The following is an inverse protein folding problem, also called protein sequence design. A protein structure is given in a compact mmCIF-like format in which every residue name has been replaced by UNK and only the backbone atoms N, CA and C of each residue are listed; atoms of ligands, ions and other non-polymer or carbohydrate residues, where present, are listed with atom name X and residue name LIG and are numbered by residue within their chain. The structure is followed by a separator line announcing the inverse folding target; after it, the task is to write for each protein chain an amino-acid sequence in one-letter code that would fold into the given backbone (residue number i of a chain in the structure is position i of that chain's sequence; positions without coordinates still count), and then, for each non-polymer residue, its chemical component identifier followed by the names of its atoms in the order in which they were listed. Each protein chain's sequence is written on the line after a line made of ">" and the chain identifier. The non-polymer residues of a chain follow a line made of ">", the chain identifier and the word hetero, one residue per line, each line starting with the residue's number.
data_IF_739410330579
#
_entry.id   IF_739410330579
#
_cell.length_a   1.000
_cell.length_b   1.000
_cell.length_c   1.000
_cell.angle_alpha   90.00
_cell.angle_beta   90.00
_cell.angle_gamma   90.00
#
_symmetry.space_group_name_H-M   'P 1'
#
loop_
_entity.id
_entity.type
_entity.pdbx_description
1 polymer ?
#
# COMPACT_ATOMS: atom_id res chain seq x y z
N UNK A 1 17.58 -0.80 -25.47
CA UNK A 1 17.06 -0.79 -24.74
C UNK A 1 15.43 -0.17 -25.60
N UNK A 2 14.32 -1.21 -25.40
CA UNK A 2 13.64 -0.52 -25.97
C UNK A 2 12.63 0.89 -25.81
N UNK A 3 12.66 2.07 -26.48
CA UNK A 3 11.87 2.99 -26.31
C UNK A 3 10.69 2.45 -25.47
N UNK A 4 10.62 3.31 -24.60
CA UNK A 4 9.29 3.36 -23.77
C UNK A 4 8.25 4.08 -24.42
N UNK A 5 7.79 3.50 -25.55
CA UNK A 5 6.65 4.14 -26.11
C UNK A 5 5.66 4.64 -25.10
N UNK A 6 5.22 5.99 -25.05
CA UNK A 6 4.32 6.56 -24.56
C UNK A 6 3.19 6.58 -25.09
N UNK A 7 2.32 6.25 -24.46
CA UNK A 7 0.86 6.30 -25.33
C UNK A 7 0.48 7.53 -25.21
N UNK A 8 -0.10 8.42 -25.98
CA UNK A 8 -0.75 9.63 -26.29
C UNK A 8 -1.82 9.80 -24.61
N UNK A 9 -2.17 8.41 -24.34
CA UNK A 9 -3.45 8.52 -23.21
C UNK A 9 -2.41 9.20 -21.76
N UNK A 10 -1.13 8.47 -21.45
CA UNK A 10 -0.34 8.59 -21.08
C UNK A 10 0.83 9.78 -20.92
N UNK A 11 0.65 9.86 -22.25
CA UNK A 11 1.79 11.63 -22.30
C UNK A 11 0.60 12.49 -21.57
N UNK A 12 -0.89 12.72 -21.90
CA UNK A 12 -1.63 13.69 -21.49
C UNK A 12 -1.90 13.32 -20.13
N UNK A 13 -1.56 12.47 -19.34
CA UNK A 13 -1.61 12.48 -18.10
C UNK A 13 -1.02 13.02 -17.25
N UNK A 14 0.73 12.77 -17.87
CA UNK A 14 2.18 13.46 -17.48
C UNK A 14 2.25 14.90 -17.78
N UNK A 15 1.14 15.20 -18.61
CA UNK A 15 1.28 17.16 -18.92
C UNK A 15 0.68 17.56 -17.58
N UNK A 16 -0.64 16.96 -17.37
CA UNK A 16 -1.65 17.28 -16.58
C UNK A 16 -1.66 17.30 -15.26
N UNK A 17 -0.69 16.02 -14.72
CA UNK A 17 -0.09 16.05 -13.34
C UNK A 17 1.11 16.50 -12.82
N UNK A 18 1.15 17.42 -12.19
CA UNK A 18 2.32 18.10 -12.32
C UNK A 18 2.98 17.98 -10.45
N UNK A 19 2.17 17.34 -10.08
CA UNK A 19 2.53 17.12 -8.42
C UNK A 19 2.00 15.40 -8.15
N UNK A 20 2.68 14.78 -7.10
CA UNK A 20 2.45 13.73 -6.57
C UNK A 20 0.82 13.55 -6.13
N UNK A 21 0.06 12.65 -6.68
CA UNK A 21 -1.18 12.99 -6.30
C UNK A 21 -2.00 11.62 -7.07
N UNK A 22 -3.20 11.20 -5.37
CA UNK A 22 -4.04 9.98 -5.72
C UNK A 22 -4.74 10.29 -6.77
N UNK A 23 -5.06 9.48 -7.78
CA UNK A 23 -5.87 8.50 -9.08
C UNK A 23 -7.01 8.42 -7.89
N UNK A 24 -8.10 8.68 -8.12
CA UNK A 24 -8.85 8.48 -7.69
C UNK A 24 -9.94 7.11 -7.87
N UNK A 25 -9.89 7.14 -8.85
CA UNK A 25 -10.11 5.76 -10.00
C UNK A 25 -10.05 4.45 -8.93
N UNK A 26 -8.50 4.43 -8.87
CA UNK A 26 -7.46 3.34 -8.58
C UNK A 26 -7.43 3.03 -6.95
N UNK A 27 -7.10 4.60 -6.45
CA UNK A 27 -6.45 4.64 -4.91
C UNK A 27 -4.80 4.39 -5.25
N UNK A 28 -4.05 4.37 -6.03
CA UNK A 28 -3.22 4.49 -6.56
C UNK A 28 -2.17 5.85 -6.55
N UNK A 29 -1.14 6.38 -6.37
CA UNK A 29 -0.83 7.55 -6.43
C UNK A 29 -0.01 8.07 -8.02
N UNK A 30 0.27 8.81 -8.54
CA UNK A 30 1.16 8.80 -9.45
C UNK A 30 1.63 10.03 -9.88
N UNK A 31 2.28 10.53 -10.49
CA UNK A 31 3.56 11.90 -10.77
C UNK A 31 4.71 11.85 -10.58
N UNK A 32 5.29 13.08 -10.55
CA UNK A 32 6.90 13.58 -10.33
C UNK A 32 7.16 12.66 -8.93
N UNK A 33 8.11 12.08 -8.83
CA UNK A 33 8.63 11.89 -7.23
C UNK A 33 10.40 12.51 -7.63
N UNK A 34 10.73 12.86 -6.05
CA UNK A 34 11.88 13.96 -6.38
C UNK A 34 12.75 12.70 -5.44
N UNK A 35 13.81 12.22 -5.95
CA UNK A 35 14.62 11.53 -5.47
C UNK A 35 16.04 11.17 -6.66
N UNK A 36 16.79 12.18 -5.35
CA UNK A 36 18.59 12.51 -6.12
C UNK A 36 17.99 13.86 -7.16
N UNK A 37 18.79 14.13 -7.61
CA UNK A 37 19.12 14.99 -8.84
C UNK A 37 17.86 15.17 -10.09
N UNK A 38 17.42 14.20 -10.58
CA UNK A 38 16.54 13.86 -11.81
C UNK A 38 15.19 13.10 -10.56
N UNK A 39 14.25 14.05 -11.26
CA UNK A 39 12.60 13.59 -10.83
C UNK A 39 12.20 12.51 -11.62
N UNK A 40 11.09 11.21 -11.33
CA UNK A 40 11.43 10.16 -11.67
C UNK A 40 9.51 10.69 -11.62
N UNK A 41 9.05 9.91 -12.99
CA UNK A 41 7.77 9.44 -12.88
C UNK A 41 7.08 8.49 -12.22
N UNK A 42 6.58 8.34 -11.26
CA UNK A 42 5.17 7.13 -10.74
C UNK A 42 4.09 6.85 -11.37
N UNK A 43 4.08 5.59 -11.96
CA UNK A 43 2.86 5.05 -12.47
C UNK A 43 1.80 4.72 -11.23
N UNK A 44 0.58 4.36 -11.75
CA UNK A 44 -0.90 3.52 -11.31
C UNK A 44 -1.13 2.55 -12.23
N UNK A 45 -1.54 1.57 -11.54
CA UNK A 45 -2.42 0.72 -12.42
C UNK A 45 -3.18 1.07 -13.73
N UNK A 46 -3.10 2.56 -13.74
CA UNK A 46 -4.75 2.83 -15.02
C UNK A 46 -3.32 3.46 -16.03
N UNK A 47 -2.32 3.51 -16.18
CA UNK A 47 -1.86 3.99 -17.05
C UNK A 47 -1.37 2.79 -18.06
N UNK A 48 -1.55 2.64 -19.51
CA UNK A 48 -1.20 1.82 -20.26
C UNK A 48 0.44 1.50 -20.27
N UNK A 49 1.01 1.92 -20.04
CA UNK A 49 2.33 1.78 -19.64
C UNK A 49 3.59 2.34 -18.88
N UNK A 50 3.30 1.49 -17.25
CA UNK A 50 3.69 2.32 -16.30
C UNK A 50 5.16 2.53 -16.11
N UNK A 51 5.70 3.17 -15.80
CA UNK A 51 7.29 3.63 -15.74
C UNK A 51 7.92 3.07 -14.91
N UNK A 52 8.86 1.96 -15.90
CA UNK A 52 10.43 1.24 -14.47
C UNK A 52 10.90 2.26 -14.29
N UNK A 53 11.51 1.63 -13.36
CA UNK A 53 12.93 2.64 -12.58
C UNK A 53 13.86 1.53 -12.76
N UNK A 54 15.38 2.04 -13.06
CA UNK A 54 15.95 1.47 -13.15
C UNK A 54 17.21 1.54 -11.80
N UNK A 55 17.42 -0.11 -11.34
CA UNK A 55 18.17 -0.61 -10.07
C UNK A 55 17.22 -0.47 -8.93
N UNK A 56 15.92 -0.18 -8.81
CA UNK A 56 14.93 -0.79 -8.07
C UNK A 56 13.72 -1.88 -8.35
N UNK A 57 13.63 -2.76 -7.56
CA UNK A 57 12.80 -3.83 -7.52
C UNK A 57 11.31 -3.69 -7.81
N UNK A 58 10.89 -2.06 -7.52
CA UNK A 58 9.94 -1.28 -6.88
C UNK A 58 9.89 -0.19 -7.48
N UNK A 59 9.17 0.02 -8.66
CA UNK A 59 8.92 1.65 -9.52
C UNK A 59 7.98 2.39 -8.56
N UNK A 60 8.09 2.16 -7.56
CA UNK A 60 6.86 3.71 -6.59
C UNK A 60 7.71 3.76 -5.34
N UNK A 61 7.65 5.07 -5.06
CA UNK A 61 8.43 5.42 -3.47
C UNK A 61 6.87 5.53 -3.18
N UNK A 62 5.89 5.93 -3.33
CA UNK A 62 4.37 6.42 -2.48
C UNK A 62 3.43 5.60 -2.87
N UNK A 63 2.98 4.42 -1.60
CA UNK A 63 1.80 4.72 -1.88
C UNK A 63 0.80 4.94 -0.70
N UNK A 64 -0.76 4.66 -0.91
CA UNK A 64 -1.69 5.02 0.24
C UNK A 64 -1.52 3.92 0.90
N UNK A 65 -1.31 4.71 2.51
CA UNK A 65 -1.70 3.15 3.29
C UNK A 65 -2.23 2.36 3.85
N UNK A 66 -2.29 1.13 3.52
CA UNK A 66 -2.97 -0.15 3.05
C UNK A 66 -4.24 -0.12 4.16
N UNK A 67 -4.10 0.10 5.15
CA UNK A 67 -4.90 0.40 6.48
C UNK A 67 -6.34 2.01 6.73
N UNK A 68 -4.91 2.72 6.74
CA UNK A 68 -6.10 4.07 6.70
C UNK A 68 -6.52 4.99 5.25
N UNK A 69 -5.62 4.56 4.67
CA UNK A 69 -5.44 5.17 3.02
C UNK A 69 -5.48 6.68 3.73
N UNK A 70 -5.37 7.47 4.65
CA UNK A 70 -4.75 8.72 5.23
C UNK A 70 -3.52 9.42 4.74
N UNK A 71 -2.29 8.39 5.33
CA UNK A 71 -1.12 9.14 5.05
C UNK A 71 -0.48 8.10 4.29
N UNK A 72 0.88 8.22 3.79
CA UNK A 72 1.76 7.97 2.75
C UNK A 72 2.32 6.57 3.43
N UNK A 73 2.63 5.75 2.66
CA UNK A 73 3.39 4.72 3.14
C UNK A 73 4.11 4.12 2.06
N UNK A 74 5.11 3.03 1.67
CA UNK A 74 5.88 2.59 0.38
C UNK A 74 7.34 2.71 0.57
N UNK A 75 8.26 2.87 -0.43
CA UNK A 75 9.15 2.63 -0.87
C UNK A 75 9.43 2.02 -2.29
N UNK A 76 10.70 2.33 -2.53
CA UNK A 76 11.36 1.72 -4.01
C UNK A 76 12.30 0.20 -3.41
N UNK A 77 11.51 -0.56 -2.59
CA UNK A 77 11.84 -2.12 -2.38
C UNK A 77 10.98 -2.87 -2.23
N UNK A 78 10.96 -3.99 -2.51
CA UNK A 78 10.08 -5.07 -2.44
C UNK A 78 9.79 -5.47 -0.29
N UNK A 79 10.99 -4.59 0.02
CA UNK A 79 10.79 -4.51 1.50
C UNK A 79 10.11 -3.76 2.25
N UNK A 80 10.01 -2.69 1.61
CA UNK A 80 9.06 -1.71 1.95
C UNK A 80 7.96 -2.69 2.53
N UNK A 81 7.30 -0.89 3.49
CA UNK A 81 5.98 -1.48 4.18
C UNK A 81 4.92 -0.39 3.53
N UNK A 82 3.83 -1.47 3.23
CA UNK A 82 2.56 -0.42 2.64
C UNK A 82 1.32 0.25 3.87
N UNK A 83 1.95 0.37 4.55
CA UNK A 83 0.88 0.58 5.55
C UNK A 83 2.00 2.04 6.54
N UNK A 84 1.52 3.21 7.00
CA UNK A 84 2.33 4.28 7.16
C UNK A 84 2.54 3.77 8.86
N UNK A 85 3.67 4.69 9.39
CA UNK A 85 4.07 4.40 10.81
C UNK A 85 3.18 4.64 11.70
N UNK A 86 2.11 5.04 11.99
CA UNK A 86 1.08 4.91 13.05
C UNK A 86 0.66 3.87 12.93
N UNK A 87 -0.18 3.20 11.31
CA UNK A 87 -1.06 2.02 11.08
C UNK A 87 0.16 0.64 11.90
N UNK A 88 1.67 1.10 11.50
CA UNK A 88 2.49 -0.30 12.35
C UNK A 88 2.47 -0.13 13.40
N UNK A 89 2.44 1.05 14.12
CA UNK A 89 2.75 1.11 15.41
C UNK A 89 1.22 0.63 16.36
N UNK A 90 0.32 0.99 15.83
CA UNK A 90 -1.20 0.13 15.84
C UNK A 90 -1.07 -1.19 16.52
N UNK A 91 -1.02 -2.19 15.01
CA UNK A 91 -0.67 -3.41 14.52
C UNK A 91 0.32 -4.17 15.52
N UNK A 92 1.34 -3.51 15.84
CA UNK A 92 2.27 -3.65 16.81
C UNK A 92 1.83 -3.84 17.96
N UNK A 93 1.23 -3.09 18.86
CA UNK A 93 0.33 -3.33 20.12
C UNK A 93 -0.44 -3.93 20.26
N UNK A 94 -1.59 -3.66 18.93
CA UNK A 94 -2.05 -5.37 19.04
C UNK A 94 -1.52 -6.65 19.28
N UNK A 95 -0.33 -6.93 18.68
CA UNK A 95 0.58 -8.22 18.62
C UNK A 95 0.54 -8.49 19.80
N UNK A 96 1.35 -7.49 20.39
CA UNK A 96 1.92 -7.78 22.25
C UNK A 96 0.21 -7.92 22.81
N UNK A 97 -0.86 -7.65 23.11
CA UNK A 97 -1.76 -7.86 23.46
C UNK A 97 -2.29 -9.57 22.92
N UNK A 98 -2.55 -9.43 22.00
CA UNK A 98 -3.45 -10.76 21.28
C UNK A 98 -2.03 -12.00 21.24
N UNK A 99 -0.77 -11.90 21.54
CA UNK A 99 -0.06 -12.72 21.00
C UNK A 99 0.45 -13.15 19.77
N UNK A 100 -0.45 -12.36 18.74
CA UNK A 100 -0.05 -12.29 17.12
C UNK A 100 -0.69 -11.12 16.36
N UNK A 101 0.12 -10.60 15.45
CA UNK A 101 -0.19 -9.16 14.53
C UNK A 101 -1.31 -9.94 13.26
N UNK A 102 -2.36 -8.43 13.59
CA UNK A 102 -3.61 -8.80 13.47
C UNK A 102 -3.84 -8.60 11.36
N UNK A 103 -2.59 -8.35 11.31
CA UNK A 103 -2.31 -7.95 9.83
C UNK A 103 -0.97 -7.82 8.99
N UNK A 104 -1.00 -8.06 8.10
CA UNK A 104 0.42 -8.50 7.10
C UNK A 104 0.42 -7.18 6.73
N UNK A 105 1.09 -6.50 7.30
CA UNK A 105 1.48 -4.84 6.53
C UNK A 105 2.99 -4.19 5.77
N UNK A 106 3.68 -6.08 5.53
CA UNK A 106 4.89 -5.70 4.42
C UNK A 106 4.35 -6.78 3.22
N UNK A 107 5.16 -5.59 2.13
CA UNK A 107 5.09 -6.30 0.66
C UNK A 107 5.84 -7.91 0.58
N UNK A 108 6.94 -8.47 1.12
CA UNK A 108 6.88 -9.99 1.08
C UNK A 108 6.27 -10.63 2.50
N UNK A 109 5.98 -11.85 2.19
CA UNK A 109 5.58 -13.16 3.19
C UNK A 109 6.77 -12.74 4.30
N UNK A 110 8.35 -12.94 4.22
CA UNK A 110 9.27 -13.15 5.12
C UNK A 110 9.63 -11.98 5.96
N UNK A 111 8.41 -10.36 6.08
CA UNK A 111 8.60 -9.73 6.54
C UNK A 111 7.88 -9.87 7.39
N UNK A 112 7.46 -11.40 7.55
CA UNK A 112 6.13 -11.66 8.73
C UNK A 112 6.64 -12.75 8.86
N UNK A 113 8.13 -13.23 8.62
CA UNK A 113 8.48 -14.40 9.09
C UNK A 113 7.70 -15.60 8.42
N UNK A 114 7.25 -15.16 6.98
CA UNK A 114 6.69 -16.39 6.69
C UNK A 114 7.67 -16.94 5.69
N UNK A 115 8.20 -18.08 5.85
CA UNK A 115 8.83 -19.10 4.59
C UNK A 115 8.60 -20.15 4.66
N UNK A 116 9.06 -21.06 3.95
CA UNK A 116 8.72 -22.83 3.54
C UNK A 116 10.64 -23.15 3.16
N UNK A 117 11.09 -23.91 3.91
CA UNK A 117 12.56 -24.38 3.95
C UNK A 117 12.50 -25.24 2.98
N UNK A 118 12.72 -25.50 2.07
CA UNK A 118 13.03 -26.94 1.18
C UNK A 118 13.84 -27.90 2.06
N UNK A 119 14.73 -28.13 3.02
CA UNK A 119 15.69 -28.49 3.47
C UNK A 119 14.56 -29.36 5.01
N UNK A 120 13.59 -29.05 5.18
CA UNK A 120 12.67 -29.08 6.45
C UNK A 120 11.64 -30.47 6.30
N UNK A 121 12.13 -30.85 7.75
CA UNK A 121 11.09 -32.06 7.94
C UNK A 121 9.76 -32.26 7.16
N UNK A 122 8.97 -33.03 6.75
CA UNK A 122 7.85 -33.17 5.73
C UNK A 122 6.56 -32.58 6.59
N UNK A 123 6.59 -32.72 8.45
CA UNK A 123 5.39 -31.99 9.04
C UNK A 123 6.24 -30.12 8.96
N UNK A 124 6.55 -30.21 9.13
CA UNK A 124 7.56 -28.91 9.65
C UNK A 124 7.11 -28.10 7.80
N UNK A 125 7.73 -28.67 7.18
CA UNK A 125 7.36 -27.93 5.37
C UNK A 125 5.73 -27.67 5.48
N UNK A 126 4.77 -28.56 5.93
CA UNK A 126 3.49 -28.95 6.13
C UNK A 126 3.10 -27.66 6.83
N UNK A 127 3.46 -27.43 7.92
CA UNK A 127 3.16 -26.05 8.89
C UNK A 127 3.36 -24.79 8.45
N UNK A 128 4.70 -24.66 7.78
CA UNK A 128 5.55 -23.90 6.69
C UNK A 128 4.42 -23.33 5.29
N UNK A 129 4.08 -24.31 4.88
CA UNK A 129 3.12 -24.12 3.88
C UNK A 129 1.71 -23.89 4.44
N UNK A 130 1.46 -24.16 5.49
CA UNK A 130 0.04 -23.59 6.15
C UNK A 130 0.27 -21.93 6.39
N UNK A 131 1.55 -21.60 7.05
CA UNK A 131 1.47 -20.37 7.34
C UNK A 131 1.57 -19.60 6.17
N UNK A 132 1.86 -19.72 5.01
CA UNK A 132 2.04 -19.17 3.81
C UNK A 132 0.92 -19.35 3.05
N UNK A 133 0.23 -20.31 2.93
CA UNK A 133 -1.46 -20.22 2.56
C UNK A 133 -2.29 -19.07 3.68
N UNK A 134 -2.05 -19.20 4.47
CA UNK A 134 -2.47 -18.24 5.72
C UNK A 134 -2.28 -16.99 5.44
N UNK A 135 -0.78 -16.27 5.16
CA UNK A 135 -0.43 -15.48 4.52
C UNK A 135 -1.02 -14.71 3.31
N UNK A 136 -1.33 -15.64 2.75
CA UNK A 136 -2.02 -15.37 0.84
C UNK A 136 -3.46 -15.35 1.07
N UNK A 137 -4.24 -15.73 2.27
CA UNK A 137 -4.96 -15.29 3.08
C UNK A 137 -5.69 -14.34 3.66
N UNK A 138 -4.72 -13.76 4.01
CA UNK A 138 -4.72 -12.49 4.99
C UNK A 138 -4.52 -11.41 3.83
N UNK A 139 -4.16 -11.30 2.69
CA UNK A 139 -4.25 -10.64 1.70
C UNK A 139 -6.05 -10.46 1.71
N UNK A 140 -6.82 -11.35 1.22
CA UNK A 140 -8.51 -11.16 1.03
C UNK A 140 -8.90 -10.16 2.20
N UNK A 141 -8.36 -10.44 3.43
CA UNK A 141 -9.32 -9.31 4.34
C UNK A 141 -8.61 -7.93 3.82
N UNK A 142 -7.67 -7.43 3.47
CA UNK A 142 -6.90 -6.38 3.36
C UNK A 142 -7.67 -6.12 1.86
N UNK A 143 -7.99 -6.41 0.85
CA UNK A 143 -8.59 -6.23 -0.13
C UNK A 143 -9.77 -6.06 -0.05
N UNK A 144 -10.74 -6.96 0.66
CA UNK A 144 -12.52 -6.37 0.81
C UNK A 144 -12.28 -5.00 2.13
N UNK A 145 -11.10 -4.67 2.59
CA UNK A 145 -11.07 -3.55 3.94
C UNK A 145 -10.63 -2.29 2.16
N UNK A 146 -9.84 -2.73 1.18
CA UNK A 146 -9.36 -1.36 0.52
C UNK A 146 -11.14 -1.76 -0.48
N UNK A 147 -11.48 -2.26 -0.54
CA UNK A 147 -12.91 -2.26 -1.71
C UNK A 147 -14.37 -1.46 -0.83
N UNK A 148 -13.96 -1.03 0.95
CA UNK A 148 -14.82 -0.49 1.35
C UNK A 148 -14.37 1.18 1.77
N UNK A 149 -13.16 0.88 2.30
CA UNK A 149 -12.96 1.77 3.31
C UNK A 149 -12.28 3.20 2.52
N UNK A 150 -11.48 2.39 1.26
CA UNK A 150 -11.28 3.56 0.19
C UNK A 150 -12.15 4.51 -0.73
N UNK A 151 -12.73 3.51 -1.57
CA UNK A 151 -14.56 4.66 -1.64
C UNK A 151 -14.88 5.44 -0.76
N UNK A 152 -15.48 4.65 0.53
CA UNK A 152 -15.67 6.09 1.44
C UNK A 152 -14.71 7.10 1.90
N UNK A 153 -13.46 7.18 2.09
CA UNK A 153 -12.53 8.44 1.91
C UNK A 153 -13.15 9.08 0.62
N UNK A 154 -12.46 8.59 -0.50
CA UNK A 154 -12.42 8.71 -2.00
C UNK A 154 -14.10 9.52 -2.45
N UNK A 155 -14.79 9.08 -1.81
CA UNK A 155 -16.34 10.20 -2.13
C UNK A 155 -16.35 11.44 -2.24
N UNK A 156 -15.69 12.22 -1.14
CA UNK A 156 -15.94 13.73 -1.40
C UNK A 156 -15.00 14.15 -2.67
N UNK A 157 -14.21 13.38 -3.51
CA UNK A 157 -13.33 13.83 -5.00
C UNK A 157 -14.28 13.39 -6.45
N UNK A 158 -14.38 14.64 -7.08
CA UNK A 158 -14.74 13.64 -8.58
C UNK A 158 -13.93 12.36 -8.34
N UNK A 159 -14.85 11.24 -9.08
CA UNK A 159 -14.50 10.23 -9.31
C UNK A 159 -13.28 9.89 -10.11
N UNK A 160 -13.15 10.68 -11.70
CA UNK A 160 -12.25 10.85 -12.45
C UNK A 160 -10.71 11.62 -11.73
N UNK A 161 -11.03 12.21 -10.81
CA UNK A 161 -9.47 13.15 -10.49
C UNK A 161 -8.48 12.28 -9.75
N UNK A 162 -7.27 13.45 -10.46
CA UNK A 162 -6.11 13.37 -9.71
C UNK A 162 -6.15 14.48 -8.63
N UNK A 163 -6.35 13.78 -7.06
CA UNK A 163 -5.73 15.05 -6.11
C UNK A 163 -4.90 15.26 -5.65
N UNK A 164 -4.04 16.02 -5.48
CA UNK A 164 -2.73 16.40 -4.74
C UNK A 164 -2.58 15.65 -4.07
N UNK A 165 -1.54 15.07 -3.40
CA UNK A 165 -1.77 14.69 -2.48
C UNK A 165 -1.68 15.12 -1.01
N UNK A 166 -1.18 16.37 -0.69
CA UNK A 166 -1.30 17.74 -0.24
C UNK A 166 -2.41 17.93 0.09
N UNK A 167 -3.57 18.02 -0.69
CA UNK A 167 -5.14 17.94 -0.65
C UNK A 167 -5.91 17.03 0.14
N UNK A 168 -5.40 15.57 -0.74
CA UNK A 168 -5.80 14.11 0.45
C UNK A 168 -5.54 14.57 1.68
N UNK A 169 -3.98 14.37 2.43
CA UNK A 169 -3.31 14.88 3.62
C UNK A 169 -4.49 15.63 4.26
N UNK A 170 -4.99 16.69 4.02
CA UNK A 170 -5.54 18.03 4.88
C UNK A 170 -6.90 17.54 4.49
N UNK A 171 -7.42 16.82 3.60
CA UNK A 171 -9.23 16.67 3.70
C UNK A 171 -9.03 15.27 4.96
N UNK A 172 -8.19 14.49 4.75
CA UNK A 172 -8.04 13.03 5.51
C UNK A 172 -6.88 12.79 6.09
N UNK A 173 -6.58 13.89 7.23
CA UNK A 173 -5.57 13.70 8.47
C UNK A 173 -5.13 12.26 8.81
N UNK A 174 -3.89 11.60 8.85
CA UNK A 174 -3.43 10.53 9.26
C UNK A 174 -3.06 10.91 10.80
N UNK A 175 -2.57 9.70 11.48
CA UNK A 175 -2.22 10.17 12.75
C UNK A 175 -2.63 8.87 13.66
N UNK A 176 -2.19 8.37 14.81
CA UNK A 176 -2.54 7.37 15.76
C UNK A 176 -3.83 7.45 15.91
N UNK A 177 -4.32 8.37 16.36
CA UNK A 177 -6.08 8.24 16.48
C UNK A 177 -6.89 8.14 15.37
N UNK A 178 -6.73 8.25 13.52
CA UNK A 178 -7.12 7.45 13.00
C UNK A 178 -6.97 6.65 12.37
N UNK A 179 -5.72 5.65 12.89
CA UNK A 179 -5.09 4.74 12.92
C UNK A 179 -5.59 3.74 13.38
N UNK A 180 -5.84 4.13 14.45
CA UNK A 180 -6.73 3.06 15.22
C UNK A 180 -8.45 3.21 15.51
N UNK A 181 -8.98 4.27 14.81
CA UNK A 181 -10.13 3.72 14.15
C UNK A 181 -10.56 3.06 13.37
N UNK A 182 -9.08 3.25 12.54
CA UNK A 182 -9.36 2.12 10.89
C UNK A 182 -9.16 1.05 11.17
N UNK A 183 -8.46 0.60 11.87
CA UNK A 183 -8.30 -0.47 12.91
C UNK A 183 -9.37 -1.39 13.36
N UNK A 184 -10.52 -0.44 14.17
CA UNK A 184 -11.04 -0.74 15.08
C UNK A 184 -12.40 -1.06 14.06
N UNK A 185 -12.27 -0.39 12.79
CA UNK A 185 -13.80 -0.82 11.48
C UNK A 185 -13.23 -1.99 10.87
N UNK A 186 -11.59 -2.23 10.98
CA UNK A 186 -11.19 -3.44 10.37
C UNK A 186 -11.28 -4.56 10.24
N UNK A 187 -11.42 -4.83 11.94
CA UNK A 187 -11.08 -5.77 13.02
C UNK A 187 -12.74 -6.36 12.99
N UNK A 188 -13.26 -4.97 13.39
CA UNK A 188 -14.86 -5.28 13.77
C UNK A 188 -14.95 -5.06 15.54
N UNK A 189 -16.31 -5.27 15.79
CA UNK A 189 -16.02 -5.55 17.31
C UNK A 189 -15.26 -6.63 18.18
N UNK A 190 -13.96 -6.33 18.09
CA UNK A 190 -13.04 -7.05 18.46
C UNK A 190 -12.51 -6.18 20.17
N UNK A 191 -12.72 -7.65 21.42
CA UNK A 191 -12.64 -7.42 22.73
C UNK A 191 -11.83 -6.20 22.89
N UNK A 192 -12.20 -5.29 24.20
CA UNK A 192 -11.31 -4.28 24.46
C UNK A 192 -9.93 -4.09 24.09
N UNK A 193 -9.39 -3.57 23.61
CA UNK A 193 -7.70 -3.06 23.50
C UNK A 193 -6.99 -2.35 24.87
#
# INVERSE_FOLDING_TARGET
>A
MPDHIITPTDAAVRRRVDVLSVHIPCGGIRGPVRRGEQPRWQSCRCEDNPVRWDGVDVSREHDLCIVCFRATAGGSSRWAWLACQDCRAVNAAIAEVWGFAPVRLGRHSLMHGVGVRADAPPHIRGEEAARLTEFARGDVRLRDWRRTEYPRLAARFDPLADVPLAVWTRQHPGGREASRDAFARLLGPVRPL
#
